data_IF_657720794222
#
_entry.id   IF_657720794222
#
_cell.length_a   1.000
_cell.length_b   1.000
_cell.length_c   1.000
_cell.angle_alpha   90.00
_cell.angle_beta   90.00
_cell.angle_gamma   90.00
#
_symmetry.space_group_name_H-M   'P 1'
#
loop_
_entity.id
_entity.type
_entity.pdbx_description
1 polymer ?
#
# COMPACT_ATOMS: atom_id res chain seq x y z
N UNK A 1 -0.98 26.92 10.61
CA UNK A 1 -1.39 25.84 9.79
C UNK A 1 -1.45 24.42 10.63
N UNK A 2 -2.73 23.89 10.29
CA UNK A 2 -2.90 22.18 11.25
C UNK A 2 -2.14 20.94 10.84
N UNK A 3 -0.59 20.86 11.85
CA UNK A 3 -0.10 19.75 11.46
C UNK A 3 -0.51 18.49 11.55
N UNK A 4 -1.55 18.35 12.73
CA UNK A 4 -2.24 17.23 13.64
C UNK A 4 -2.60 16.09 12.37
N UNK A 5 -3.44 16.66 11.86
CA UNK A 5 -4.05 15.61 10.38
C UNK A 5 -2.83 14.99 9.88
N UNK A 6 -1.63 15.76 9.12
CA UNK A 6 -0.65 15.25 8.65
C UNK A 6 0.39 14.38 9.59
N UNK A 7 0.63 14.44 11.05
CA UNK A 7 1.34 13.53 12.02
C UNK A 7 0.21 12.53 12.30
N UNK A 8 -0.87 12.54 12.15
CA UNK A 8 -1.96 10.93 12.25
C UNK A 8 -1.47 10.23 11.13
N UNK A 9 -1.61 10.74 9.69
CA UNK A 9 -1.62 10.03 8.51
C UNK A 9 -0.17 9.08 8.87
N UNK A 10 0.94 9.64 8.92
CA UNK A 10 1.83 9.70 9.10
C UNK A 10 2.43 8.46 10.09
N UNK A 11 1.48 8.89 11.48
CA UNK A 11 1.77 7.25 12.54
C UNK A 11 1.42 6.34 11.46
N UNK A 12 0.23 6.42 11.05
CA UNK A 12 -0.54 5.27 10.19
C UNK A 12 0.73 4.15 9.39
N UNK A 13 1.78 5.24 8.62
CA UNK A 13 2.78 4.30 7.85
C UNK A 13 3.73 4.04 8.50
N UNK A 14 4.40 5.12 9.72
CA UNK A 14 5.55 4.52 10.15
C UNK A 14 5.61 4.06 11.63
N UNK A 15 6.16 2.93 11.85
CA UNK A 15 6.35 2.39 12.85
C UNK A 15 7.07 2.52 13.96
N UNK A 16 6.91 2.29 15.22
CA UNK A 16 7.67 2.64 16.33
C UNK A 16 9.40 3.28 16.14
N UNK A 17 9.84 2.36 15.18
CA UNK A 17 11.34 2.84 15.31
C UNK A 17 11.71 3.92 14.40
N UNK A 18 10.30 4.41 13.61
CA UNK A 18 10.65 5.82 12.88
C UNK A 18 10.62 4.81 11.17
N UNK A 19 10.76 3.84 11.03
CA UNK A 19 10.78 3.15 9.64
C UNK A 19 9.71 2.59 8.90
N UNK A 20 9.54 2.29 7.37
CA UNK A 20 8.47 1.58 7.18
C UNK A 20 8.81 0.63 6.15
N UNK A 21 8.23 -0.07 5.76
CA UNK A 21 8.31 -1.12 4.74
C UNK A 21 7.16 -1.31 3.44
N UNK A 22 7.56 -0.15 2.56
CA UNK A 22 6.24 -0.31 1.73
C UNK A 22 6.05 -0.90 0.42
N UNK A 23 5.54 -1.67 0.12
CA UNK A 23 5.08 -2.15 -1.04
C UNK A 23 4.40 -1.62 -2.35
N UNK A 24 5.06 -1.29 -3.40
CA UNK A 24 4.51 -0.57 -3.91
C UNK A 24 4.41 -1.33 -5.17
N UNK A 25 3.40 -1.35 -5.81
CA UNK A 25 1.87 -2.24 -6.84
C UNK A 25 1.43 -1.08 -7.81
N UNK A 26 2.40 0.04 -7.93
CA UNK A 26 1.13 1.41 -8.50
C UNK A 26 1.62 1.15 -10.37
N UNK A 27 2.66 0.50 -10.93
CA UNK A 27 3.50 0.33 -11.68
C UNK A 27 2.52 -0.05 -12.98
N UNK A 28 1.57 -1.33 -13.09
CA UNK A 28 0.50 -1.48 -13.72
C UNK A 28 -0.42 -0.72 -14.05
N UNK A 29 -0.66 0.44 -13.64
CA UNK A 29 -1.45 1.62 -14.27
C UNK A 29 -0.86 2.31 -15.40
N UNK A 30 0.50 2.36 -15.56
CA UNK A 30 1.36 2.69 -16.73
C UNK A 30 1.59 1.84 -17.77
N UNK A 31 1.91 0.09 -17.42
CA UNK A 31 2.32 -0.73 -18.16
C UNK A 31 1.46 -1.81 -18.30
N UNK A 32 0.04 -2.00 -17.54
CA UNK A 32 -0.77 -2.94 -17.65
C UNK A 32 0.10 -4.00 -16.52
N UNK A 33 -0.97 -5.22 -16.87
CA UNK A 33 -0.71 -6.41 -15.57
C UNK A 33 0.52 -6.76 -16.50
N UNK A 34 1.62 -6.31 -15.33
CA UNK A 34 2.85 -6.50 -15.26
C UNK A 34 3.31 -8.05 -14.47
N UNK A 35 4.37 -8.86 -14.95
CA UNK A 35 4.48 -9.94 -14.56
C UNK A 35 4.15 -10.54 -12.63
N UNK A 36 3.78 -10.82 -12.14
CA UNK A 36 3.13 -10.68 -10.61
C UNK A 36 1.73 -9.59 -10.67
N UNK A 37 1.84 -8.84 -10.72
CA UNK A 37 0.34 -8.23 -10.88
C UNK A 37 -0.93 -8.44 -11.86
N UNK A 38 -0.92 -9.68 -12.36
CA UNK A 38 -2.08 -9.87 -12.85
C UNK A 38 -3.02 -10.13 -12.13
N UNK A 39 -3.14 -10.23 -10.59
CA UNK A 39 -3.82 -11.14 -9.77
C UNK A 39 -3.58 -10.08 -8.60
N UNK A 40 -3.94 -8.47 -8.27
CA UNK A 40 -3.42 -7.40 -7.13
C UNK A 40 -3.99 -8.02 -6.00
N UNK A 41 -5.06 -8.86 -6.11
CA UNK A 41 -5.67 -9.37 -4.47
C UNK A 41 -4.56 -10.22 -3.85
N UNK A 42 -3.59 -11.21 -4.70
CA UNK A 42 -2.91 -12.53 -4.20
C UNK A 42 -1.89 -11.80 -3.41
N UNK A 43 -1.23 -10.57 -4.05
CA UNK A 43 0.28 -9.88 -3.84
C UNK A 43 -0.54 -9.14 -2.82
N UNK A 44 -1.16 -8.19 -2.51
CA UNK A 44 -1.89 -7.77 -1.04
C UNK A 44 -1.97 -8.00 0.10
N UNK A 45 -2.54 -9.64 0.02
CA UNK A 45 -2.65 -10.92 1.10
C UNK A 45 -1.22 -11.07 1.55
N UNK A 46 -0.07 -11.59 0.39
CA UNK A 46 0.92 -11.68 0.67
C UNK A 46 1.76 -10.61 1.23
N UNK A 47 1.51 -9.70 0.44
CA UNK A 47 2.09 -8.31 1.51
C UNK A 47 1.50 -8.02 2.65
N UNK A 48 0.58 -8.33 3.71
CA UNK A 48 -0.27 -8.30 4.65
C UNK A 48 0.28 -9.31 5.50
N UNK A 49 0.06 -10.58 4.88
CA UNK A 49 0.94 -11.86 5.78
C UNK A 49 2.27 -11.84 6.36
N UNK A 50 3.50 -11.22 4.73
CA UNK A 50 4.42 -11.10 5.09
C UNK A 50 4.52 -9.66 6.33
N UNK A 51 3.75 -8.77 6.37
CA UNK A 51 3.89 -7.34 7.51
C UNK A 51 4.63 -6.47 6.45
N UNK A 52 4.45 -6.21 5.69
CA UNK A 52 4.41 -5.00 5.04
C UNK A 52 3.67 -3.46 6.06
N UNK A 53 4.40 -2.25 6.21
CA UNK A 53 3.44 -1.78 6.96
C UNK A 53 2.46 -0.56 6.30
N UNK A 54 2.65 -0.53 5.23
CA UNK A 54 1.91 -0.25 3.80
C UNK A 54 1.87 -0.46 2.62
N UNK A 55 0.86 -0.20 1.76
CA UNK A 55 0.73 -1.00 0.19
C UNK A 55 0.52 0.78 -0.17
N UNK A 56 1.72 1.11 -1.54
CA UNK A 56 1.18 1.91 -2.71
C UNK A 56 0.76 1.64 -3.65
N UNK A 57 -0.32 1.78 -3.92
CA UNK A 57 -1.53 1.00 -5.45
C UNK A 57 -2.08 2.59 -5.94
N UNK A 58 -2.72 1.97 -6.42
CA UNK A 58 -3.50 2.92 -7.15
C UNK A 58 -5.33 3.22 -6.91
N UNK A 59 -5.91 4.47 -6.99
CA UNK A 59 -7.53 4.06 -6.22
C UNK A 59 -8.38 3.10 -7.33
N UNK A 60 -8.07 2.74 -8.15
CA UNK A 60 -9.00 1.60 -8.70
C UNK A 60 -9.00 0.38 -7.88
N UNK A 61 -7.14 0.40 -7.25
CA UNK A 61 -7.21 -1.30 -6.69
C UNK A 61 -7.48 -1.40 -5.16
N UNK A 62 -6.92 0.06 -4.46
CA UNK A 62 -8.13 0.41 -3.15
C UNK A 62 -9.33 0.17 -3.31
N UNK A 63 -10.19 0.98 -4.16
CA UNK A 63 -12.02 0.45 -4.29
C UNK A 63 -12.46 -0.30 -4.44
N UNK A 64 -11.69 -1.63 -4.98
CA UNK A 64 -11.92 -3.02 -5.28
C UNK A 64 -11.37 -3.98 -4.35
N UNK A 65 -10.45 -3.65 -3.32
CA UNK A 65 -9.98 -4.06 -2.03
C UNK A 65 -9.57 -3.74 -0.96
N UNK A 66 -9.89 -2.87 -0.60
CA UNK A 66 -9.53 -2.16 0.52
C UNK A 66 -10.41 -2.71 1.95
N UNK A 67 -11.59 -3.72 1.69
CA UNK A 67 -11.66 -4.98 2.74
C UNK A 67 -10.56 -5.77 2.63
N UNK A 68 -9.54 -6.33 2.47
CA UNK A 68 -8.61 -6.88 2.66
C UNK A 68 -7.87 -6.44 3.62
#
# INVERSE_FOLDING_TARGET
MARAGKELRLARIFQGDGRALIVAMDHAYIFGPIKGLEKPERIIEDAIEGGADAILTTYGVVERYYEL
#
